data_IF_769442423020
#
_entry.id   IF_769442423020
#
_cell.length_a   1.000
_cell.length_b   1.000
_cell.length_c   1.000
_cell.angle_alpha   90.00
_cell.angle_beta   90.00
_cell.angle_gamma   90.00
#
_symmetry.space_group_name_H-M   'P 1'
#
loop_
_entity.id
_entity.type
_entity.pdbx_description
1 polymer ?
#
# COMPACT_ATOMS: atom_id res chain seq x y z
N UNK A 1 9.78 30.35 46.94
CA UNK A 1 8.54 29.59 46.23
C UNK A 1 8.12 30.51 45.50
N UNK A 2 7.40 30.09 44.03
CA UNK A 2 6.47 30.53 43.36
C UNK A 2 5.35 30.71 43.43
N UNK A 3 4.95 31.96 43.77
CA UNK A 3 3.20 32.51 43.87
C UNK A 3 2.62 32.33 42.52
N UNK A 4 1.43 31.37 42.29
CA UNK A 4 0.71 31.55 41.14
C UNK A 4 -0.13 32.10 41.34
N UNK A 5 0.07 33.68 40.82
CA UNK A 5 -1.50 34.16 40.57
C UNK A 5 -2.69 34.12 40.49
N UNK A 6 -3.47 33.46 40.79
CA UNK A 6 -4.79 32.88 41.10
C UNK A 6 -5.87 34.10 40.30
N UNK A 7 -6.13 34.68 38.83
CA UNK A 7 -6.93 35.31 38.13
C UNK A 7 -7.95 35.31 38.52
N UNK A 8 -9.56 35.87 38.45
CA UNK A 8 -10.65 35.43 38.68
C UNK A 8 -10.93 34.14 38.02
N UNK A 9 -11.26 33.52 38.65
CA UNK A 9 -11.64 31.57 37.83
C UNK A 9 -13.27 31.88 38.31
N UNK A 10 -13.61 32.47 36.62
CA UNK A 10 -14.44 32.77 36.44
C UNK A 10 -15.51 31.64 35.99
N UNK A 11 -16.14 30.98 36.59
CA UNK A 11 -17.03 29.62 36.75
C UNK A 11 -17.96 29.91 35.37
N UNK A 12 -17.75 29.65 34.13
CA UNK A 12 -19.04 29.40 33.32
C UNK A 12 -19.54 28.72 33.48
N UNK A 13 -20.82 29.09 33.36
CA UNK A 13 -22.09 27.86 33.56
C UNK A 13 -22.90 27.64 31.73
N UNK A 14 -22.46 28.05 31.15
CA UNK A 14 -22.01 28.16 29.67
C UNK A 14 -22.29 26.16 29.40
N UNK A 15 -23.07 25.70 28.82
CA UNK A 15 -23.45 24.11 28.32
C UNK A 15 -22.10 24.00 27.25
N UNK A 16 -20.88 23.23 28.47
CA UNK A 16 -20.23 22.66 27.15
C UNK A 16 -20.45 21.74 26.60
N UNK A 17 -21.17 21.81 25.25
CA UNK A 17 -21.36 20.87 24.28
C UNK A 17 -20.06 20.26 23.28
N UNK A 18 -19.88 19.17 24.25
CA UNK A 18 -18.95 17.95 23.51
C UNK A 18 -19.58 17.73 21.95
N UNK A 19 -18.81 18.50 20.93
CA UNK A 19 -19.66 17.63 19.58
C UNK A 19 -19.22 17.23 19.17
N UNK A 20 -19.35 15.20 18.66
CA UNK A 20 -18.75 14.22 18.53
C UNK A 20 -18.35 14.50 16.90
N UNK A 21 -16.95 14.14 16.23
CA UNK A 21 -17.18 14.70 15.22
C UNK A 21 -17.74 13.41 14.41
N UNK A 22 -18.33 13.27 12.84
CA UNK A 22 -18.49 12.96 12.13
C UNK A 22 -18.09 11.80 11.91
N UNK A 23 -18.10 10.39 11.93
CA UNK A 23 -17.63 9.75 10.94
C UNK A 23 -16.92 9.77 9.74
N UNK A 24 -15.50 9.35 9.25
CA UNK A 24 -15.44 9.47 7.99
C UNK A 24 -15.97 8.35 7.10
N UNK A 25 -15.91 8.69 5.96
CA UNK A 25 -16.31 7.81 4.56
C UNK A 25 -15.62 6.49 4.89
N UNK A 26 -14.28 6.26 5.17
CA UNK A 26 -13.72 4.97 5.61
C UNK A 26 -13.89 4.06 6.38
N UNK A 27 -14.75 5.04 7.65
CA UNK A 27 -15.04 4.52 8.77
C UNK A 27 -16.37 3.70 9.01
N UNK A 28 -17.28 4.61 7.99
CA UNK A 28 -18.56 3.95 7.38
C UNK A 28 -18.77 2.25 6.23
N UNK A 29 -17.27 2.66 5.86
CA UNK A 29 -17.24 1.38 5.07
C UNK A 29 -16.69 -0.19 5.76
N UNK A 30 -16.88 0.34 6.99
CA UNK A 30 -15.89 -0.76 8.42
C UNK A 30 -16.93 -1.84 8.09
N UNK A 31 -16.64 -2.71 8.55
CA UNK A 31 -17.44 -4.46 8.53
C UNK A 31 -18.50 -4.57 9.26
N UNK A 32 -18.28 -3.66 10.76
CA UNK A 32 -18.68 -3.53 11.87
C UNK A 32 -19.90 -2.20 12.05
N UNK A 33 -19.67 -1.14 11.28
CA UNK A 33 -20.09 -0.75 10.50
C UNK A 33 -21.58 -0.59 10.10
N UNK A 34 -21.03 -1.52 8.42
CA UNK A 34 -21.56 -1.79 7.57
C UNK A 34 -22.88 -2.90 8.22
N UNK A 35 -22.40 -3.77 9.05
CA UNK A 35 -23.48 -4.87 10.26
C UNK A 35 -24.22 -4.26 11.14
N UNK A 36 -23.41 -2.52 11.51
CA UNK A 36 -24.40 -2.20 12.75
C UNK A 36 -25.64 -1.38 11.83
N UNK A 37 -25.70 -0.81 10.85
CA UNK A 37 -26.51 -0.29 9.93
C UNK A 37 -26.91 -1.31 9.52
N UNK A 38 -26.86 -2.11 8.74
CA UNK A 38 -27.98 -3.57 8.10
C UNK A 38 -28.80 -4.06 9.18
N UNK A 39 -28.37 -3.95 10.87
CA UNK A 39 -29.08 -4.29 11.83
C UNK A 39 -30.46 -3.33 12.15
N UNK A 40 -30.20 -1.98 12.15
CA UNK A 40 -30.45 -0.79 11.98
C UNK A 40 -31.75 -0.76 11.42
N UNK A 41 -31.53 -1.01 10.29
CA UNK A 41 -32.99 -0.98 8.82
C UNK A 41 -32.28 -0.07 8.65
N UNK A 42 -30.97 0.64 8.53
CA UNK A 42 -30.47 2.08 7.88
C UNK A 42 -30.06 1.71 6.38
N UNK A 43 -30.13 2.64 5.66
CA UNK A 43 -30.23 2.93 4.11
C UNK A 43 -28.70 2.49 4.03
N UNK A 44 -27.93 0.92 3.09
CA UNK A 44 -26.98 0.89 2.51
C UNK A 44 -26.88 0.84 1.40
N UNK A 45 -25.77 1.70 0.57
CA UNK A 45 -25.59 1.70 -0.47
C UNK A 45 -24.79 0.40 -1.33
N UNK A 46 -24.99 -0.41 -2.20
CA UNK A 46 -24.00 -1.63 -2.99
C UNK A 46 -23.53 -0.91 -4.20
N UNK A 47 -22.68 -0.72 -4.28
CA UNK A 47 -21.62 -0.72 -5.39
C UNK A 47 -21.01 -1.57 -5.75
N UNK A 48 -21.21 -2.08 -7.09
CA UNK A 48 -20.18 -3.23 -8.24
C UNK A 48 -18.91 -2.26 -7.85
N UNK A 49 -17.74 -3.21 -7.91
CA UNK A 49 -16.61 -2.35 -7.88
C UNK A 49 -16.24 -2.41 -9.36
N UNK A 50 -15.32 -1.96 -10.14
CA UNK A 50 -14.53 -1.29 -11.12
C UNK A 50 -14.12 -2.29 -11.64
N UNK A 51 -13.21 -3.32 -11.24
CA UNK A 51 -12.41 -4.61 -11.69
C UNK A 51 -13.37 -5.99 -10.80
N UNK A 52 -14.70 -5.94 -9.96
CA UNK A 52 -15.25 -7.35 -9.61
C UNK A 52 -15.30 -8.05 -10.74
N UNK A 53 -14.81 -9.47 -10.26
CA UNK A 53 -14.97 -10.59 -10.53
C UNK A 53 -13.94 -10.26 -11.82
N UNK A 54 -13.06 -9.92 -12.38
CA UNK A 54 -11.79 -10.04 -12.92
C UNK A 54 -10.63 -10.58 -12.39
N UNK A 55 -10.00 -11.43 -13.25
CA UNK A 55 -8.56 -11.90 -12.72
C UNK A 55 -7.18 -10.93 -13.41
N UNK A 56 -7.21 -9.96 -13.34
CA UNK A 56 -5.89 -9.47 -14.42
C UNK A 56 -4.77 -10.08 -13.92
N UNK A 57 -3.69 -10.60 -14.84
CA UNK A 57 -2.78 -10.99 -15.00
C UNK A 57 -2.02 -10.02 -15.88
N UNK A 58 -1.07 -9.18 -14.31
CA UNK A 58 -0.34 -7.97 -14.82
C UNK A 58 0.14 -7.47 -13.37
N UNK A 59 1.58 -6.90 -13.41
CA UNK A 59 1.20 -5.62 -12.55
C UNK A 59 0.31 -4.62 -13.06
N UNK A 60 0.14 -3.79 -12.58
CA UNK A 60 -1.10 -2.98 -12.39
C UNK A 60 -0.21 -1.77 -12.60
N UNK A 61 -0.44 -0.40 -13.42
CA UNK A 61 0.29 0.49 -13.71
C UNK A 61 1.19 1.16 -12.43
N UNK A 62 2.33 1.36 -13.00
CA UNK A 62 3.02 1.44 -11.37
C UNK A 62 2.65 2.95 -11.48
N UNK A 63 1.60 3.72 -11.77
CA UNK A 63 1.50 5.26 -11.20
C UNK A 63 -0.26 4.94 -12.03
N UNK A 64 -0.97 6.07 -11.24
CA UNK A 64 -2.35 6.29 -11.74
C UNK A 64 -2.40 6.91 -12.81
N UNK A 65 -2.92 6.07 -13.99
CA UNK A 65 -2.82 6.46 -15.16
C UNK A 65 -3.41 8.22 -15.44
N UNK A 66 -4.23 8.41 -14.76
CA UNK A 66 -4.77 9.70 -14.59
C UNK A 66 -3.70 11.60 -14.24
N UNK A 67 -3.04 10.63 -13.23
CA UNK A 67 -2.16 11.67 -12.78
C UNK A 67 -0.85 11.64 -14.03
N UNK A 68 -0.64 10.35 -14.57
CA UNK A 68 0.24 10.39 -15.67
C UNK A 68 -0.22 10.89 -16.92
N UNK A 69 -1.39 10.77 -17.57
CA UNK A 69 -2.21 11.68 -18.46
C UNK A 69 -2.23 13.24 -18.29
N UNK A 70 -1.85 14.00 -16.83
CA UNK A 70 -2.42 15.25 -17.15
C UNK A 70 -0.65 15.50 -16.50
N UNK A 71 0.56 14.65 -16.60
CA UNK A 71 1.92 15.24 -16.05
C UNK A 71 2.47 15.10 -17.34
N UNK A 72 2.37 16.43 -18.62
CA UNK A 72 3.10 16.88 -19.44
C UNK A 72 4.79 16.88 -19.28
N UNK A 73 4.75 16.25 -18.72
CA UNK A 73 6.84 16.76 -18.22
C UNK A 73 7.00 15.06 -18.30
N UNK A 74 8.51 14.90 -19.34
CA UNK A 74 8.96 13.15 -18.65
C UNK A 74 9.04 13.27 -17.31
N UNK A 75 8.46 12.49 -16.59
CA UNK A 75 8.86 12.10 -15.07
C UNK A 75 9.35 11.13 -15.27
N UNK A 76 10.94 11.16 -14.49
CA UNK A 76 12.01 9.87 -14.30
C UNK A 76 11.34 9.06 -13.24
N UNK A 77 11.02 7.95 -13.53
CA UNK A 77 10.62 6.41 -12.93
C UNK A 77 11.93 6.19 -12.26
N UNK A 78 11.84 5.93 -11.17
CA UNK A 78 12.86 5.79 -9.77
C UNK A 78 12.97 4.02 -9.89
N UNK A 79 14.24 3.90 -9.94
CA UNK A 79 14.66 2.57 -10.78
C UNK A 79 15.06 1.71 -9.09
N UNK A 80 15.22 0.54 -9.03
CA UNK A 80 15.48 -0.45 -8.28
C UNK A 80 16.85 -0.20 -7.61
N UNK A 81 16.74 -0.33 -6.25
CA UNK A 81 17.88 0.22 -5.29
C UNK A 81 19.15 -0.39 -5.47
N UNK A 82 20.16 -0.59 -5.16
CA UNK A 82 21.15 -1.50 -4.81
C UNK A 82 20.68 -2.54 -3.83
N UNK A 83 20.91 -2.34 -2.89
CA UNK A 83 20.19 -3.28 -1.65
C UNK A 83 19.18 -3.85 -2.21
N UNK A 84 18.04 -3.65 -2.97
CA UNK A 84 17.28 -4.71 -3.34
C UNK A 84 17.45 -5.86 -4.11
N UNK A 85 18.48 -4.96 -5.37
CA UNK A 85 19.17 -6.06 -6.33
C UNK A 85 19.95 -7.32 -5.57
N UNK A 86 20.65 -6.80 -4.71
CA UNK A 86 21.39 -7.54 -4.19
C UNK A 86 21.26 -8.48 -3.39
N UNK A 87 19.72 -8.22 -2.45
CA UNK A 87 18.99 -8.93 -1.51
C UNK A 87 18.30 -10.10 -2.79
N UNK A 88 17.87 -10.10 -4.12
CA UNK A 88 17.65 -10.51 -4.71
C UNK A 88 18.72 -12.24 -4.88
N UNK A 89 20.30 -11.52 -5.75
CA UNK A 89 20.73 -12.05 -5.86
C UNK A 89 21.49 -13.05 -5.01
N UNK A 90 21.40 -12.18 -3.55
CA UNK A 90 21.92 -13.55 -2.34
C UNK A 90 21.14 -14.33 -1.92
N UNK A 91 19.57 -14.32 -1.84
CA UNK A 91 18.56 -15.15 -1.69
C UNK A 91 18.71 -16.24 -3.05
N UNK A 92 19.17 -15.66 -4.09
CA UNK A 92 18.65 -16.46 -5.08
C UNK A 92 19.93 -17.65 -5.03
N UNK A 93 21.11 -17.03 -5.16
CA UNK A 93 22.49 -18.05 -4.48
C UNK A 93 21.99 -18.93 -3.17
N UNK A 94 21.46 -18.38 -2.11
CA UNK A 94 21.40 -19.16 -1.06
C UNK A 94 20.28 -20.27 -1.16
N UNK A 95 19.97 -20.25 -2.35
CA UNK A 95 18.80 -21.19 -2.04
C UNK A 95 18.68 -22.32 -3.66
N UNK A 96 20.24 -21.90 -4.04
CA UNK A 96 21.27 -22.58 -5.00
C UNK A 96 19.85 -22.24 -6.44
N UNK A 97 18.93 -21.35 -6.90
CA UNK A 97 18.63 -21.33 -8.10
C UNK A 97 19.10 -20.71 -9.16
N UNK A 98 18.78 -21.27 -10.28
CA UNK A 98 18.98 -20.12 -11.59
C UNK A 98 18.11 -19.04 -11.75
N UNK A 99 18.68 -18.25 -12.59
CA UNK A 99 17.50 -16.94 -12.83
C UNK A 99 15.95 -18.08 -13.08
N UNK A 100 16.37 -18.90 -14.46
CA UNK A 100 15.20 -19.30 -14.88
C UNK A 100 14.29 -19.91 -14.21
N UNK A 101 14.92 -20.82 -13.00
CA UNK A 101 13.95 -21.61 -11.97
C UNK A 101 12.99 -20.63 -11.28
N UNK A 102 13.58 -19.22 -10.72
CA UNK A 102 13.35 -18.77 -10.21
C UNK A 102 11.79 -17.47 -11.01
N UNK A 103 12.37 -17.34 -12.24
CA UNK A 103 11.38 -16.85 -13.30
C UNK A 103 10.13 -17.80 -12.90
N UNK A 104 10.23 -18.83 -13.21
CA UNK A 104 9.40 -20.02 -13.73
C UNK A 104 8.57 -19.95 -12.12
N UNK A 105 9.43 -20.14 -11.51
CA UNK A 105 8.58 -20.40 -9.96
C UNK A 105 7.47 -18.91 -9.41
N UNK A 106 7.95 -17.58 -10.25
CA UNK A 106 7.34 -16.40 -10.15
C UNK A 106 6.10 -16.21 -11.26
N UNK A 107 6.64 -17.67 -12.05
CA UNK A 107 5.34 -17.13 -13.47
C UNK A 107 5.57 -15.84 -13.92
N UNK A 108 6.96 -15.46 -14.00
CA UNK A 108 7.50 -14.43 -14.82
C UNK A 108 8.62 -14.71 -15.83
N UNK A 109 8.70 -13.24 -17.05
CA UNK A 109 9.84 -13.90 -17.79
C UNK A 109 11.47 -13.62 -17.12
N UNK A 110 12.20 -14.61 -17.78
CA UNK A 110 13.46 -14.87 -17.04
C UNK A 110 14.15 -13.17 -17.16
N UNK A 111 13.79 -12.50 -18.49
CA UNK A 111 14.34 -11.06 -18.77
C UNK A 111 14.06 -9.94 -17.69
N UNK A 112 12.80 -10.26 -17.13
CA UNK A 112 12.25 -9.43 -16.21
C UNK A 112 13.33 -9.86 -14.68
N UNK A 113 13.44 -10.84 -14.41
CA UNK A 113 13.89 -11.23 -13.37
C UNK A 113 15.68 -10.99 -13.52
N UNK A 114 16.21 -10.96 -14.24
CA UNK A 114 17.54 -10.12 -15.07
C UNK A 114 17.70 -8.52 -14.77
N UNK A 115 16.71 -7.39 -15.40
CA UNK A 115 16.52 -6.34 -14.79
C UNK A 115 16.26 -6.13 -13.62
N UNK A 116 15.96 -7.04 -12.55
CA UNK A 116 15.90 -6.65 -11.49
C UNK A 116 17.10 -7.04 -10.96
N UNK A 117 17.89 -8.05 -10.80
CA UNK A 117 18.88 -8.03 -10.30
C UNK A 117 19.82 -6.65 -10.97
N UNK A 118 19.84 -6.51 -12.07
CA UNK A 118 21.05 -5.38 -12.74
C UNK A 118 20.13 -4.23 -12.09
N UNK A 119 19.08 -3.62 -11.49
CA UNK A 119 18.82 -2.81 -10.71
C UNK A 119 17.89 -2.00 -12.37
N UNK A 120 18.25 -2.18 -13.35
CA UNK A 120 17.43 -1.57 -14.73
C UNK A 120 15.29 -1.44 -14.51
N UNK A 121 15.01 -2.39 -13.87
CA UNK A 121 13.62 -2.53 -14.11
C UNK A 121 13.02 -1.23 -13.05
N UNK A 122 12.06 -1.09 -12.66
CA UNK A 122 11.04 -0.13 -12.36
C UNK A 122 10.21 -1.24 -10.95
N UNK A 123 10.43 -0.71 -9.96
CA UNK A 123 9.96 -1.57 -8.97
C UNK A 123 8.72 -1.42 -9.09
N UNK A 124 7.59 -3.11 -9.02
CA UNK A 124 7.03 -3.45 -9.52
C UNK A 124 6.57 -4.24 -7.99
N UNK A 125 5.15 -3.36 -7.33
CA UNK A 125 4.67 -4.10 -6.03
C UNK A 125 4.22 -5.39 -6.31
N UNK A 126 3.74 -5.96 -7.40
CA UNK A 126 3.59 -7.11 -7.82
C UNK A 126 4.95 -8.03 -7.72
N UNK A 127 5.19 -8.23 -8.42
CA UNK A 127 6.64 -8.94 -8.93
C UNK A 127 7.76 -9.34 -7.39
N UNK A 128 7.92 -8.13 -6.85
CA UNK A 128 8.58 -8.02 -5.58
C UNK A 128 7.73 -9.09 -4.64
N UNK A 129 6.28 -9.00 -4.36
CA UNK A 129 5.63 -9.56 -3.73
C UNK A 129 5.98 -11.22 -4.33
N UNK A 130 5.83 -11.50 -5.30
CA UNK A 130 6.26 -12.73 -5.66
C UNK A 130 7.63 -13.51 -5.41
N UNK A 131 8.74 -12.90 -5.90
CA UNK A 131 9.97 -13.54 -5.50
C UNK A 131 9.88 -13.20 -3.70
N UNK A 132 9.70 -12.51 -3.07
CA UNK A 132 9.68 -12.32 -1.65
C UNK A 132 9.39 -14.33 -1.17
N UNK A 133 7.82 -14.07 -1.47
CA UNK A 133 7.64 -15.74 -1.28
C UNK A 133 8.61 -16.91 -1.77
N UNK A 134 9.34 -16.45 -3.31
CA UNK A 134 9.69 -17.51 -3.17
C UNK A 134 11.14 -17.61 -2.50
N UNK A 135 11.56 -16.59 -2.22
CA UNK A 135 12.93 -16.25 -1.82
C UNK A 135 12.99 -16.16 -0.31
N UNK A 136 12.19 -16.35 -0.03
CA UNK A 136 11.86 -16.08 1.86
C UNK A 136 12.45 -14.77 2.49
N UNK A 137 12.97 -13.94 1.38
CA UNK A 137 13.39 -12.50 2.04
C UNK A 137 12.63 -11.32 1.49
N UNK A 138 12.31 -10.58 2.98
CA UNK A 138 11.98 -9.43 2.67
C UNK A 138 12.88 -8.14 1.90
N UNK A 139 11.91 -8.20 0.72
CA UNK A 139 12.59 -6.70 -0.76
C UNK A 139 11.76 -5.70 -0.29
N UNK A 140 10.79 -5.22 0.05
CA UNK A 140 9.76 -4.30 0.61
C UNK A 140 10.34 -3.75 1.79
N UNK A 141 10.32 -2.29 1.85
CA UNK A 141 10.91 -1.97 3.11
C UNK A 141 9.20 -2.32 4.19
N UNK A 142 9.29 -2.02 5.39
CA UNK A 142 8.00 -2.41 6.34
C UNK A 142 7.05 -1.68 5.52
N UNK A 143 5.83 -2.47 5.06
CA UNK A 143 4.59 -1.65 4.23
C UNK A 143 4.13 -1.09 5.49
N UNK A 144 4.05 -0.22 5.76
CA UNK A 144 3.20 0.93 6.86
C UNK A 144 2.10 1.35 6.55
#
# INVERSE_FOLDING_TARGET
>A
MPTRTVGPVNQDWDTVVLKKRAPKASDLRDSKAVAAALRSGATVEVVKKFDAAKNHTGAGPLKDPRKLDSETEPGSLGRVSSEVRQAIQKARLAKGLTQIQLAKATSERPQVVQEYESGKAVPSQQILAKMEKVLDVKLRGKLR
#
